data_IF_420679564885
#
_entry.id   IF_420679564885
#
_cell.length_a   1.000
_cell.length_b   1.000
_cell.length_c   1.000
_cell.angle_alpha   90.00
_cell.angle_beta   90.00
_cell.angle_gamma   90.00
#
_symmetry.space_group_name_H-M   'P 1'
#
loop_
_entity.id
_entity.type
_entity.pdbx_description
1 polymer ?
#
# COMPACT_ATOMS: atom_id res chain seq x y z
N UNK A 1 12.00 -3.73 10.33
CA UNK A 1 11.09 -2.93 11.16
C UNK A 1 9.68 -2.67 9.84
N UNK A 2 10.22 -2.15 9.20
CA UNK A 2 9.01 -2.25 7.73
C UNK A 2 7.85 -3.53 7.61
N UNK A 3 8.55 -4.54 7.40
CA UNK A 3 7.70 -6.01 7.80
C UNK A 3 7.20 -6.04 8.59
N UNK A 4 7.34 -5.63 9.68
CA UNK A 4 6.85 -6.16 10.95
C UNK A 4 5.26 -5.09 11.00
N UNK A 5 5.44 -3.92 10.98
CA UNK A 5 4.29 -2.62 10.94
C UNK A 5 3.74 -3.16 9.81
N UNK A 6 3.99 -2.87 8.61
CA UNK A 6 3.13 -3.39 7.50
C UNK A 6 2.05 -4.57 7.55
N UNK A 7 2.90 -6.08 7.81
CA UNK A 7 2.20 -7.28 8.31
C UNK A 7 1.16 -6.77 9.25
N UNK A 8 1.42 -6.39 10.47
CA UNK A 8 0.43 -5.86 11.32
C UNK A 8 -0.72 -5.29 10.77
N UNK A 9 -0.34 -4.07 9.91
CA UNK A 9 -1.49 -3.14 9.30
C UNK A 9 -2.32 -4.14 8.36
N UNK A 10 -1.98 -5.15 7.58
CA UNK A 10 -2.51 -5.88 6.19
C UNK A 10 -3.69 -6.55 6.83
N UNK A 11 -2.88 -6.97 8.24
CA UNK A 11 -3.58 -7.92 9.32
C UNK A 11 -5.33 -7.10 9.54
N UNK A 12 -5.19 -6.18 10.49
CA UNK A 12 -5.95 -5.18 10.93
C UNK A 12 -6.90 -4.48 10.11
N UNK A 13 -6.31 -4.09 9.09
CA UNK A 13 -7.02 -3.75 7.79
C UNK A 13 -8.30 -4.88 7.09
N UNK A 14 -7.53 -6.11 7.29
CA UNK A 14 -8.68 -7.13 6.70
C UNK A 14 -9.64 -6.83 7.76
N UNK A 15 -9.31 -7.12 9.21
CA UNK A 15 -10.47 -7.50 9.82
C UNK A 15 -11.02 -6.37 9.57
N UNK A 16 -11.01 -4.86 9.89
CA UNK A 16 -11.35 -4.00 10.20
C UNK A 16 -12.04 -3.11 9.20
N UNK A 17 -11.49 -3.04 7.84
CA UNK A 17 -12.05 -2.11 6.85
C UNK A 17 -13.40 -2.19 6.47
N UNK A 18 -14.13 -1.22 6.27
CA UNK A 18 -15.36 -0.52 5.88
C UNK A 18 -15.65 -0.29 4.66
N UNK A 19 -16.79 -0.05 4.41
CA UNK A 19 -17.22 0.03 3.13
C UNK A 19 -16.15 1.69 2.40
N UNK A 20 -16.23 2.28 3.61
CA UNK A 20 -15.55 4.04 3.19
C UNK A 20 -14.17 3.21 2.77
N UNK A 21 -13.48 2.46 3.71
CA UNK A 21 -12.22 2.05 3.59
C UNK A 21 -11.67 1.71 1.65
N UNK A 22 -13.10 0.75 2.18
CA UNK A 22 -12.84 -0.03 0.46
C UNK A 22 -12.80 1.01 -0.47
N UNK A 23 -13.46 1.94 -0.89
CA UNK A 23 -13.58 2.95 -1.48
C UNK A 23 -12.32 3.86 -2.13
N UNK A 24 -11.71 3.88 -0.91
CA UNK A 24 -10.38 4.94 -0.70
C UNK A 24 -9.34 4.07 -0.85
N UNK A 25 -9.11 2.64 -0.91
CA UNK A 25 -8.16 1.89 -1.10
C UNK A 25 -7.97 1.25 -2.97
N UNK A 26 -9.37 1.49 -3.50
CA UNK A 26 -10.03 1.38 -4.74
C UNK A 26 -9.14 2.49 -5.55
N UNK A 27 -9.72 3.65 -4.62
CA UNK A 27 -8.85 4.97 -5.58
C UNK A 27 -7.73 4.69 -5.88
N UNK A 28 -7.11 5.04 -4.82
CA UNK A 28 -5.10 4.79 -4.63
C UNK A 28 -4.66 4.04 -5.37
N UNK A 29 -5.26 2.67 -5.51
CA UNK A 29 -4.75 1.29 -6.29
C UNK A 29 -5.06 1.69 -7.85
N UNK A 30 -6.21 2.33 -8.20
CA UNK A 30 -6.40 3.04 -9.63
C UNK A 30 -5.52 3.97 -9.65
N UNK A 31 -5.44 5.01 -9.31
CA UNK A 31 -4.31 6.36 -9.38
C UNK A 31 -2.76 5.75 -9.02
N UNK A 32 -2.50 4.90 -8.87
CA UNK A 32 -1.10 3.97 -8.50
C UNK A 32 -0.96 3.44 -10.23
N UNK A 33 -1.89 2.81 -10.24
CA UNK A 33 -1.89 1.85 -11.94
C UNK A 33 -1.77 2.67 -13.35
N UNK A 34 -2.80 3.59 -12.74
CA UNK A 34 -3.34 4.76 -14.19
C UNK A 34 -1.46 5.37 -14.04
N UNK A 35 -0.73 5.86 -13.72
CA UNK A 35 0.13 6.89 -13.00
C UNK A 35 1.22 6.01 -13.41
N UNK A 36 1.09 4.77 -13.10
CA UNK A 36 2.74 3.61 -13.59
C UNK A 36 2.67 3.53 -15.15
N UNK A 37 1.68 3.00 -15.81
CA UNK A 37 1.38 3.34 -16.67
C UNK A 37 1.56 4.34 -17.59
N UNK A 38 1.33 5.34 -17.24
CA UNK A 38 1.30 6.74 -17.91
C UNK A 38 2.91 7.31 -17.62
N UNK A 39 3.91 6.56 -16.65
CA UNK A 39 5.36 6.57 -17.01
C UNK A 39 4.88 7.71 -15.67
N UNK A 40 4.51 8.52 -15.55
CA UNK A 40 4.37 10.05 -14.42
C UNK A 40 4.99 9.43 -12.86
N UNK A 41 6.40 9.52 -12.89
CA UNK A 41 6.76 9.15 -11.43
C UNK A 41 6.65 9.42 -10.48
N UNK A 42 6.45 10.73 -9.89
CA UNK A 42 6.41 11.03 -8.80
C UNK A 42 4.85 11.19 -8.39
N UNK A 43 3.61 11.17 -9.41
CA UNK A 43 2.59 11.11 -9.14
C UNK A 43 2.16 9.06 -8.56
N UNK A 44 3.19 8.21 -9.63
CA UNK A 44 3.02 7.19 -8.96
C UNK A 44 3.59 7.00 -7.43
N UNK A 45 4.60 7.16 -7.10
CA UNK A 45 5.19 6.87 -6.20
C UNK A 45 4.26 7.77 -4.90
N UNK A 46 3.66 9.04 -4.89
CA UNK A 46 2.81 9.36 -4.44
C UNK A 46 1.45 8.72 -3.98
N UNK A 47 0.78 8.10 -5.33
CA UNK A 47 -0.55 7.21 -5.13
C UNK A 47 -0.04 5.75 -4.37
N UNK A 48 1.20 5.32 -4.23
CA UNK A 48 1.03 3.90 -4.01
C UNK A 48 1.99 4.51 -2.28
N UNK A 49 2.41 5.62 -1.82
CA UNK A 49 1.90 5.88 -0.84
C UNK A 49 1.09 6.33 0.15
N UNK A 50 0.21 6.70 -0.91
CA UNK A 50 -1.31 6.93 -0.31
C UNK A 50 -2.19 6.09 -0.11
N UNK A 51 -1.92 4.90 -1.16
CA UNK A 51 -2.67 3.34 -0.92
C UNK A 51 -2.11 2.83 0.57
N UNK A 52 -0.64 2.61 0.46
CA UNK A 52 -0.08 2.23 1.84
C UNK A 52 -0.70 3.24 3.54
N UNK A 53 -0.98 4.22 3.01
CA UNK A 53 -1.38 5.13 4.58
C UNK A 53 -3.06 5.04 4.85
N UNK A 54 -4.12 4.28 3.26
CA UNK A 54 -5.11 3.98 3.53
C UNK A 54 -5.03 2.61 3.90
N UNK A 55 -4.12 1.62 3.59
CA UNK A 55 -4.43 0.84 4.38
C UNK A 55 -4.49 1.24 5.91
N UNK A 56 -3.19 1.59 6.57
CA UNK A 56 -3.30 2.28 7.80
C UNK A 56 -4.35 2.47 8.49
N UNK A 57 -4.85 3.05 7.66
CA UNK A 57 -6.60 3.95 8.25
C UNK A 57 -7.75 2.86 8.39
N UNK A 58 -7.35 1.84 7.76
CA UNK A 58 -8.37 0.85 7.54
C UNK A 58 -8.56 0.10 8.84
N UNK A 59 -7.26 0.14 9.56
CA UNK A 59 -6.49 -0.53 10.45
C UNK A 59 -7.76 -0.11 11.99
N UNK A 60 -8.01 0.96 11.89
CA UNK A 60 -8.53 2.01 12.53
C UNK A 60 -8.17 1.76 14.05
N UNK A 61 -6.89 2.32 14.25
CA UNK A 61 -5.76 2.16 15.01
C UNK A 61 -5.01 3.36 14.95
N UNK A 62 -4.94 4.53 16.14
CA UNK A 62 -4.84 5.35 16.09
C UNK A 62 -2.98 5.56 15.33
N UNK A 63 -2.55 4.13 16.72
CA UNK A 63 -1.08 3.92 16.92
C UNK A 63 -0.27 3.76 15.64
N UNK A 64 -1.23 2.90 14.94
CA UNK A 64 -0.91 1.97 13.47
C UNK A 64 -0.30 3.36 12.65
N UNK A 65 -2.04 3.97 12.65
CA UNK A 65 -1.48 5.57 11.82
C UNK A 65 -0.54 6.26 11.80
N UNK A 66 -0.40 6.69 13.03
CA UNK A 66 0.81 7.67 13.02
C UNK A 66 2.13 6.79 12.93
N UNK A 67 2.42 5.83 13.39
CA UNK A 67 3.80 5.24 12.96
C UNK A 67 4.02 5.02 11.29
N UNK A 68 3.02 4.67 10.89
CA UNK A 68 3.64 4.64 9.67
C UNK A 68 3.23 5.75 8.28
N UNK A 69 2.25 6.51 9.04
CA UNK A 69 2.63 8.10 8.43
C UNK A 69 3.96 8.83 8.57
N UNK A 70 3.92 8.62 9.63
CA UNK A 70 5.65 8.94 9.96
C UNK A 70 7.21 8.22 9.13
N UNK A 71 6.84 7.06 8.64
CA UNK A 71 7.65 6.00 7.39
C UNK A 71 7.09 6.50 6.68
N UNK A 72 6.13 6.52 6.10
CA UNK A 72 5.75 7.51 5.08
C UNK A 72 6.51 8.64 4.52
N UNK A 73 6.72 9.27 4.96
CA UNK A 73 7.24 10.26 4.68
C UNK A 73 8.86 9.99 4.48
N UNK A 74 9.05 9.69 4.99
CA UNK A 74 10.66 8.88 4.90
C UNK A 74 10.58 8.25 3.46
N UNK A 75 9.64 7.14 3.25
CA UNK A 75 9.43 6.10 2.08
C UNK A 75 9.57 6.73 0.76
N UNK A 76 8.31 7.95 0.81
CA UNK A 76 8.64 8.83 -0.42
C UNK A 76 9.12 9.30 -0.89
N UNK A 77 10.44 10.10 0.19
CA UNK A 77 11.97 10.94 -0.24
C UNK A 77 12.94 9.79 -0.59
N UNK A 78 12.75 8.74 0.01
CA UNK A 78 13.77 7.57 -0.47
C UNK A 78 13.45 6.79 -1.85
N UNK A 79 11.93 6.74 -2.25
CA UNK A 79 11.37 6.19 -3.24
C UNK A 79 11.67 7.55 -4.18
N UNK A 80 11.57 8.85 -4.20
CA UNK A 80 12.08 9.14 -5.27
C UNK A 80 13.32 9.29 -5.57
N UNK A 81 14.30 9.03 -4.85
CA UNK A 81 15.66 9.23 -5.10
C UNK A 81 16.13 7.90 -5.73
N UNK A 82 15.34 6.49 -5.61
CA UNK A 82 16.14 4.93 -5.90
C UNK A 82 15.46 5.15 -7.26
N UNK A 83 14.12 5.39 -7.23
CA UNK A 83 13.32 5.08 -8.95
C UNK A 83 13.52 6.00 -9.88
N UNK A 84 13.65 5.63 -11.21
CA UNK A 84 14.01 6.28 -12.34
C UNK A 84 12.91 6.49 -13.11
N UNK A 85 12.19 5.31 -13.18
CA UNK A 85 10.63 5.44 -13.92
C UNK A 85 9.39 4.64 -13.09
N UNK A 86 9.09 4.06 -13.61
CA UNK A 86 7.49 3.40 -13.28
C UNK A 86 7.94 1.55 -13.51
N UNK A 87 8.89 1.50 -13.59
CA UNK A 87 8.93 -0.43 -14.44
C UNK A 87 8.61 -0.78 -13.13
N UNK A 88 9.36 -0.34 -12.26
CA UNK A 88 9.11 -1.58 -11.41
C UNK A 88 7.90 -1.52 -10.55
N UNK A 89 7.48 -0.14 -10.49
CA UNK A 89 5.81 0.06 -9.86
C UNK A 89 4.81 -0.27 -10.47
N UNK A 90 4.92 -0.56 -11.59
CA UNK A 90 4.32 -1.12 -12.89
C UNK A 90 3.55 -2.75 -12.66
N UNK A 91 4.95 -3.55 -12.36
CA UNK A 91 5.44 -4.53 -12.21
C UNK A 91 4.61 -5.36 -11.33
N UNK A 92 4.90 -4.32 -10.22
CA UNK A 92 4.22 -4.88 -8.72
C UNK A 92 2.74 -4.59 -8.57
N UNK A 93 2.13 -3.54 -9.68
CA UNK A 93 0.46 -3.36 -9.56
C UNK A 93 0.08 -5.02 -9.41
N UNK A 94 -0.11 -5.89 -10.05
CA UNK A 94 -1.30 -7.08 -10.00
C UNK A 94 -0.86 -7.82 -8.26
N UNK A 95 0.38 -7.69 -7.95
CA UNK A 95 0.37 -8.14 -5.86
C UNK A 95 -0.31 -6.85 -5.15
N UNK A 96 -0.28 -5.46 -5.46
CA UNK A 96 -1.13 -4.72 -5.05
C UNK A 96 -2.61 -5.13 -5.23
N UNK A 97 -2.85 -5.48 -6.37
CA UNK A 97 -4.14 -5.83 -6.57
C UNK A 97 -4.80 -6.83 -5.73
N UNK A 98 -3.75 -7.98 -5.38
CA UNK A 98 -4.22 -9.15 -4.45
C UNK A 98 -4.19 -8.89 -3.23
N UNK A 99 -3.83 -8.24 -2.97
CA UNK A 99 -3.37 -7.36 -1.53
C UNK A 99 -4.99 -6.63 -1.12
N UNK A 100 -5.31 -5.92 -1.78
CA UNK A 100 -6.93 -5.38 -1.71
C UNK A 100 -7.76 -6.25 -1.65
N UNK A 101 -7.80 -7.20 -2.68
CA UNK A 101 -8.69 -8.37 -3.13
C UNK A 101 -8.74 -9.11 -1.41
N UNK A 102 -8.00 -9.33 -0.79
CA UNK A 102 -7.66 -10.32 0.44
C UNK A 102 -8.41 -9.53 1.49
N UNK A 103 -7.62 -7.99 1.54
CA UNK A 103 -8.51 -7.47 2.11
C UNK A 103 -9.77 -7.05 2.34
N UNK A 104 -10.34 -6.94 1.39
CA UNK A 104 -11.90 -6.88 1.26
C UNK A 104 -12.80 -8.24 1.34
N UNK A 105 -11.98 -9.07 1.22
CA UNK A 105 -12.74 -10.08 1.48
C UNK A 105 -12.06 -10.53 3.20
N UNK A 106 -11.68 -9.94 4.07
CA UNK A 106 -11.06 -10.18 5.40
C UNK A 106 -10.77 -11.46 5.43
N UNK A 107 -9.89 -11.72 4.25
CA UNK A 107 -9.15 -12.81 4.51
C UNK A 107 -7.31 -12.35 4.91
N UNK A 108 -7.17 -12.66 6.14
CA UNK A 108 -6.33 -11.98 7.06
C UNK A 108 -4.72 -12.57 7.08
N UNK A 109 -5.16 -13.93 6.81
CA UNK A 109 -3.17 -14.97 6.26
C UNK A 109 -2.98 -14.43 5.03
N UNK A 110 -3.92 -14.41 4.27
CA UNK A 110 -3.27 -13.80 2.55
C UNK A 110 -3.28 -12.81 2.30
N UNK A 111 -3.62 -11.49 3.08
CA UNK A 111 -3.13 -10.17 2.79
C UNK A 111 -2.08 -10.45 3.53
N UNK A 112 -1.41 -10.66 5.23
CA UNK A 112 -0.53 -10.53 5.62
C UNK A 112 1.18 -11.50 4.39
N UNK A 113 0.52 -12.46 4.04
CA UNK A 113 1.58 -12.89 3.23
C UNK A 113 1.48 -12.09 1.57
N UNK A 114 0.38 -11.24 1.25
CA UNK A 114 0.86 -10.57 0.05
C UNK A 114 1.29 -9.20 0.26
N UNK A 115 1.38 -8.90 1.52
CA UNK A 115 2.04 -7.50 2.15
C UNK A 115 3.90 -7.59 1.98
N UNK A 116 4.08 -8.99 2.49
CA UNK A 116 5.64 -9.55 2.95
C UNK A 116 6.01 -9.70 1.69
N UNK A 117 5.25 -10.31 0.25
CA UNK A 117 5.99 -10.28 -0.80
C UNK A 117 6.20 -9.21 -1.53
N UNK A 118 5.60 -7.97 -1.46
CA UNK A 118 5.38 -7.07 -2.24
C UNK A 118 6.47 -6.43 -1.46
N UNK A 119 6.69 -6.67 -0.19
CA UNK A 119 7.78 -5.69 0.37
C UNK A 119 9.82 -6.25 0.36
N UNK A 120 9.24 -7.48 -0.58
CA UNK A 120 10.36 -8.33 -0.67
C UNK A 120 10.73 -8.17 -2.47
N UNK A 121 9.93 -7.20 -3.01
CA UNK A 121 10.24 -7.06 -4.24
C UNK A 121 11.29 -5.42 -4.51
N UNK A 122 12.28 -6.12 -5.58
CA UNK A 122 12.90 -4.68 -5.29
C UNK A 122 12.12 -3.36 -6.27
#
# INVERSE_FOLDING_TARGET
MRKILEAAIAEKAAERRTAHDAAVLEKHLAERGATAAAGALQACIEADVNFHIALAEATHNEILCELYRSTAAHLKKRFSNIYRDTECLLASQPTHGQLLGYILAGDVRNAREAITRILEEP
#
